data_IF_311823810781
#
_entry.id   IF_311823810781
#
_cell.length_a   1.000
_cell.length_b   1.000
_cell.length_c   1.000
_cell.angle_alpha   90.00
_cell.angle_beta   90.00
_cell.angle_gamma   90.00
#
_symmetry.space_group_name_H-M   'P 1'
#
loop_
_entity.id
_entity.type
_entity.pdbx_description
1 polymer ?
#
# COMPACT_ATOMS: atom_id res chain seq x y z
N UNK A 1 55.12 6.19 -11.32
CA UNK A 1 55.65 7.46 -11.08
C UNK A 1 54.36 8.50 -10.61
N UNK A 2 53.66 8.62 -9.32
CA UNK A 2 54.09 8.59 -8.27
C UNK A 2 54.31 10.60 -8.55
N UNK A 3 53.05 11.29 -7.91
CA UNK A 3 53.43 12.61 -7.15
C UNK A 3 53.05 13.19 -6.35
N UNK A 4 53.56 12.46 -5.63
CA UNK A 4 53.71 13.56 -4.14
C UNK A 4 54.02 14.86 -3.96
N UNK A 5 53.08 15.21 -2.96
CA UNK A 5 53.62 16.54 -2.18
C UNK A 5 52.27 17.36 -1.51
N UNK A 6 51.92 17.13 0.06
CA UNK A 6 51.38 18.38 0.74
C UNK A 6 52.98 18.94 0.85
N UNK A 7 52.74 20.07 2.61
CA UNK A 7 51.24 20.93 2.55
C UNK A 7 52.45 22.64 2.95
N UNK A 8 51.22 22.98 3.20
CA UNK A 8 51.49 24.15 4.57
C UNK A 8 50.69 25.02 4.67
N UNK A 9 49.93 25.35 6.36
CA UNK A 9 49.22 26.11 7.20
C UNK A 9 49.04 25.80 8.17
N UNK A 10 49.54 26.31 9.04
CA UNK A 10 49.10 26.07 10.55
C UNK A 10 48.70 27.62 11.24
N UNK A 11 48.51 27.21 12.34
CA UNK A 11 47.88 28.67 13.19
C UNK A 11 46.60 29.45 13.15
N UNK A 12 45.66 29.95 14.45
CA UNK A 12 45.83 29.60 15.38
C UNK A 12 44.50 30.24 16.69
N UNK A 13 44.05 30.07 17.91
CA UNK A 13 42.99 30.70 18.80
C UNK A 13 41.66 30.19 18.24
N UNK A 14 41.20 29.93 19.22
CA UNK A 14 40.79 30.31 20.61
C UNK A 14 39.64 29.25 21.28
N UNK A 15 40.07 28.83 22.48
CA UNK A 15 38.81 28.27 23.44
C UNK A 15 38.27 29.48 24.30
N UNK A 16 37.61 29.29 25.28
CA UNK A 16 36.11 28.51 25.68
C UNK A 16 34.78 28.85 26.06
N UNK A 17 34.03 28.59 25.91
CA UNK A 17 32.75 28.74 26.90
C UNK A 17 31.86 27.58 27.80
N UNK A 18 32.04 27.83 28.82
CA UNK A 18 31.30 27.06 29.68
C UNK A 18 30.29 26.62 30.22
N UNK A 19 29.16 25.08 30.22
CA UNK A 19 28.92 24.95 31.29
C UNK A 19 27.12 25.35 30.78
N UNK A 20 26.60 24.55 32.54
CA UNK A 20 25.80 23.74 31.88
C UNK A 20 24.43 23.70 32.40
N UNK A 21 23.21 22.34 31.91
CA UNK A 21 22.13 22.21 32.53
C UNK A 21 21.05 21.56 31.71
N UNK A 22 20.53 20.04 32.13
CA UNK A 22 19.32 20.10 31.74
C UNK A 22 19.25 18.39 31.79
N UNK A 23 19.07 17.35 32.56
CA UNK A 23 18.27 16.26 32.29
C UNK A 23 16.86 16.81 32.04
N UNK A 24 16.24 15.84 31.25
CA UNK A 24 15.38 15.31 31.10
C UNK A 24 14.88 14.35 29.96
N UNK A 25 14.78 12.90 30.13
CA UNK A 25 13.39 12.09 30.80
C UNK A 25 12.47 12.83 29.88
N UNK A 26 12.54 12.61 28.50
CA UNK A 26 11.35 12.45 27.34
C UNK A 26 11.17 11.27 28.04
N UNK A 27 10.05 11.19 28.57
CA UNK A 27 8.44 10.56 28.42
C UNK A 27 8.53 9.81 27.60
N UNK A 28 7.76 8.49 27.53
CA UNK A 28 6.57 7.75 26.76
C UNK A 28 6.11 8.87 25.65
N UNK A 29 6.54 8.28 24.25
CA UNK A 29 5.63 7.92 23.10
C UNK A 29 6.15 7.52 21.94
N UNK A 30 5.73 6.72 21.43
CA UNK A 30 5.34 6.51 19.91
C UNK A 30 4.54 7.78 19.21
N UNK A 31 5.52 8.37 18.46
CA UNK A 31 4.62 9.22 17.25
C UNK A 31 4.55 8.25 15.97
N UNK A 32 3.69 7.76 15.61
CA UNK A 32 2.75 8.58 15.31
C UNK A 32 1.23 8.12 15.09
N UNK A 33 0.09 8.99 16.04
CA UNK A 33 -1.02 8.88 15.82
C UNK A 33 -1.09 8.89 14.14
N UNK A 34 -2.39 8.12 13.89
CA UNK A 34 -3.15 7.71 12.90
C UNK A 34 -3.81 9.49 12.70
N UNK A 35 -3.56 10.56 12.35
CA UNK A 35 -4.14 12.11 11.89
C UNK A 35 -5.02 11.36 10.82
N UNK A 36 -6.48 11.18 10.93
CA UNK A 36 -6.47 11.07 9.57
C UNK A 36 -7.16 11.96 8.68
N UNK A 37 -7.31 12.41 7.69
CA UNK A 37 -7.91 13.11 6.65
C UNK A 37 -7.18 13.15 5.02
N UNK A 38 -7.71 12.27 4.31
CA UNK A 38 -7.80 11.84 3.36
C UNK A 38 -9.00 11.56 2.39
N UNK A 39 -9.94 11.07 3.60
CA UNK A 39 -11.29 11.13 2.78
C UNK A 39 -11.98 12.21 2.47
N UNK A 40 -12.40 13.18 1.20
CA UNK A 40 -13.15 13.62 1.01
C UNK A 40 -14.84 12.79 0.92
N UNK A 41 -15.09 13.07 1.72
CA UNK A 41 -16.81 12.74 2.07
C UNK A 41 -17.56 12.55 0.65
N UNK A 42 -17.74 11.13 -0.34
CA UNK A 42 -18.96 11.50 -0.83
C UNK A 42 -19.38 10.15 -0.11
N UNK A 43 -20.31 9.63 0.78
CA UNK A 43 -20.80 9.00 1.78
C UNK A 43 -20.50 8.82 3.56
N UNK A 44 -20.88 8.96 4.33
CA UNK A 44 -21.01 8.32 5.50
C UNK A 44 -21.16 6.87 5.45
N UNK A 45 -20.45 6.04 5.62
CA UNK A 45 -20.57 4.74 6.18
C UNK A 45 -20.80 3.67 5.42
N UNK A 46 -20.11 3.91 3.27
CA UNK A 46 -19.67 2.31 3.18
C UNK A 46 -18.21 2.45 3.72
N UNK A 47 -17.67 1.55 4.14
CA UNK A 47 -16.18 1.03 4.22
C UNK A 47 -16.09 -0.26 3.47
N UNK A 48 -15.57 0.15 2.12
CA UNK A 48 -15.58 -0.85 0.79
C UNK A 48 -14.27 -1.75 1.35
N UNK A 49 -14.91 -3.13 1.62
CA UNK A 49 -13.67 -3.83 1.64
C UNK A 49 -13.47 -5.43 0.79
N UNK A 50 -12.50 -5.32 0.68
CA UNK A 50 -12.36 -7.28 0.16
C UNK A 50 -12.05 -7.74 1.18
N UNK A 51 -13.04 -9.23 1.31
CA UNK A 51 -12.65 -9.79 2.00
C UNK A 51 -11.85 -11.14 1.11
N UNK A 52 -11.05 -11.75 1.77
CA UNK A 52 -10.52 -12.95 0.98
C UNK A 52 -11.37 -14.02 1.40
N UNK A 53 -11.92 -14.96 -0.07
CA UNK A 53 -12.42 -15.86 0.59
C UNK A 53 -11.52 -17.38 0.09
N UNK A 54 -10.41 -17.09 -0.54
CA UNK A 54 -9.30 -18.17 -0.90
C UNK A 54 -8.31 -17.39 -1.45
N UNK A 55 -7.12 -18.48 -1.16
CA UNK A 55 -6.25 -17.56 -1.85
C UNK A 55 -4.53 -17.91 -0.94
N UNK A 56 -3.75 -18.49 -2.11
CA UNK A 56 -2.33 -18.97 -1.39
C UNK A 56 -1.44 -17.92 -0.67
N UNK A 57 -1.12 -17.95 -0.06
CA UNK A 57 -0.63 -17.04 0.80
C UNK A 57 -1.24 -15.85 2.08
N UNK A 58 -2.81 -15.70 1.30
CA UNK A 58 -3.15 -14.90 2.31
C UNK A 58 -4.06 -15.90 3.46
N UNK A 59 -4.65 -14.98 4.44
CA UNK A 59 -5.55 -15.51 5.29
C UNK A 59 -7.26 -15.29 5.06
N UNK A 60 -7.84 -17.01 4.77
CA UNK A 60 -9.14 -16.65 4.42
C UNK A 60 -10.02 -16.10 5.17
N UNK A 61 -10.96 -15.20 4.85
CA UNK A 61 -11.54 -14.08 5.36
C UNK A 61 -10.73 -12.88 5.98
N UNK A 62 -9.88 -12.68 5.71
CA UNK A 62 -8.93 -11.31 6.06
C UNK A 62 -10.06 -10.39 5.31
N UNK A 63 -9.89 -9.26 5.61
CA UNK A 63 -10.52 -7.70 5.37
C UNK A 63 -9.88 -7.07 4.87
N UNK A 64 -9.40 -6.33 3.95
CA UNK A 64 -8.72 -5.20 3.19
C UNK A 64 -9.56 -4.20 3.03
N UNK A 65 -9.72 -2.82 3.65
CA UNK A 65 -10.49 -1.75 3.23
C UNK A 65 -9.44 -0.89 1.85
N UNK A 66 -10.58 -0.85 1.04
CA UNK A 66 -10.22 -0.16 -0.26
C UNK A 66 -10.83 1.12 0.12
N UNK A 67 -9.58 2.28 0.05
CA UNK A 67 -9.93 3.71 0.19
C UNK A 67 -10.09 4.07 -1.28
N UNK A 68 -9.10 5.17 -2.19
CA UNK A 68 -9.58 5.74 -3.31
C UNK A 68 -9.07 4.69 -4.63
N UNK A 69 -8.25 3.30 -3.93
CA UNK A 69 -7.88 2.60 -5.49
C UNK A 69 -7.28 1.69 -4.37
N UNK A 70 -7.54 0.43 -4.98
CA UNK A 70 -6.32 -0.84 -4.37
C UNK A 70 -5.62 -1.78 -5.67
N UNK A 71 -4.49 -1.55 -5.60
CA UNK A 71 -3.53 -2.35 -6.44
C UNK A 71 -3.41 -3.73 -5.89
N UNK A 72 -3.88 -4.76 -6.23
CA UNK A 72 -3.66 -6.52 -6.72
C UNK A 72 -2.54 -6.83 -7.11
N UNK A 73 -1.80 -7.63 -6.59
CA UNK A 73 -0.90 -8.94 -7.47
C UNK A 73 0.26 -9.30 -6.56
N UNK A 74 1.21 -9.81 -7.24
CA UNK A 74 2.25 -10.83 -6.65
C UNK A 74 3.45 -9.95 -6.40
N UNK A 75 3.53 -8.53 -6.46
CA UNK A 75 4.43 -7.85 -5.81
C UNK A 75 4.03 -7.29 -4.28
N UNK A 76 5.32 -7.04 -3.70
CA UNK A 76 4.67 -7.07 -1.92
C UNK A 76 4.69 -5.23 -2.01
N UNK A 77 5.35 -4.54 -3.36
CA UNK A 77 4.52 -3.07 -3.39
C UNK A 77 3.62 -2.83 -3.88
N UNK A 78 2.60 -3.80 -3.45
CA UNK A 78 1.04 -4.05 -4.51
C UNK A 78 0.27 -3.85 -2.60
N UNK A 79 -1.00 -3.18 -2.70
CA UNK A 79 -1.71 -2.97 -1.27
C UNK A 79 -2.05 -4.76 -0.84
N UNK A 80 -3.18 -5.38 -2.00
CA UNK A 80 -2.77 -6.65 -1.57
C UNK A 80 -1.66 -7.42 -2.44
N UNK A 81 -0.60 -8.01 -1.25
CA UNK A 81 0.10 -9.05 -1.82
C UNK A 81 -0.68 -10.55 -2.33
N UNK A 82 -0.60 -10.97 -3.18
CA UNK A 82 -1.06 -11.95 -3.37
C UNK A 82 0.37 -13.16 -3.32
N UNK A 83 0.19 -14.67 -3.12
CA UNK A 83 1.96 -15.02 -2.81
C UNK A 83 1.53 -16.27 -3.96
N UNK A 84 0.32 -15.90 -4.58
CA UNK A 84 0.00 -16.85 -6.07
C UNK A 84 0.89 -16.80 -7.00
N UNK A 85 0.99 -18.20 -7.89
CA UNK A 85 1.76 -18.22 -8.96
C UNK A 85 1.27 -18.11 -10.22
N UNK A 86 -0.19 -17.96 -10.48
CA UNK A 86 -0.88 -17.97 -11.15
C UNK A 86 -1.34 -16.14 -11.15
N UNK A 87 -0.53 -15.23 -10.46
CA UNK A 87 -0.90 -14.51 -10.20
C UNK A 87 0.11 -12.81 -10.60
N UNK A 88 -0.05 -12.73 -11.84
CA UNK A 88 1.16 -11.36 -11.97
C UNK A 88 1.87 -10.37 -11.10
N UNK A 89 2.67 -9.88 -11.35
CA UNK A 89 3.46 -8.80 -10.28
C UNK A 89 2.52 -7.85 -9.86
N UNK A 90 1.90 -7.28 -11.26
CA UNK A 90 1.28 -6.44 -10.44
C UNK A 90 0.00 -6.58 -12.05
N UNK A 91 -1.47 -7.32 -11.20
CA UNK A 91 -2.37 -8.14 -11.88
C UNK A 91 -3.64 -7.37 -12.04
N UNK A 92 -4.24 -6.76 -11.04
CA UNK A 92 -5.04 -5.96 -11.47
C UNK A 92 -5.25 -4.33 -10.46
N UNK A 93 -5.83 -3.39 -10.45
CA UNK A 93 -6.03 -2.60 -9.80
C UNK A 93 -7.63 -2.11 -9.75
N UNK A 94 -8.07 -2.15 -8.53
CA UNK A 94 -9.17 -1.04 -7.93
C UNK A 94 -9.36 0.34 -7.95
N UNK A 95 -9.84 1.02 -8.85
CA UNK A 95 -10.14 2.60 -8.81
C UNK A 95 -11.23 2.75 -8.56
N UNK A 96 -11.24 4.08 -7.64
CA UNK A 96 -12.63 4.32 -6.86
C UNK A 96 -12.95 6.01 -7.98
N UNK A 97 -14.23 5.93 -9.05
CA UNK A 97 -14.30 6.53 -9.77
C UNK A 97 -15.70 7.14 -9.23
N UNK A 98 -16.00 8.41 -8.50
CA UNK A 98 -16.69 9.09 -7.82
C UNK A 98 -17.50 7.96 -6.80
N UNK A 99 -18.64 7.76 -6.79
CA UNK A 99 -19.04 6.85 -5.67
C UNK A 99 -19.04 5.15 -6.03
N UNK A 100 -18.05 4.69 -7.72
CA UNK A 100 -18.73 3.76 -7.96
C UNK A 100 -16.89 2.90 -7.91
N UNK A 101 -16.82 1.37 -7.73
CA UNK A 101 -15.23 1.20 -7.91
C UNK A 101 -15.54 0.29 -8.72
N UNK A 102 -14.37 0.62 -9.72
CA UNK A 102 -13.97 0.28 -10.95
C UNK A 102 -12.87 -0.55 -11.19
N UNK A 103 -13.02 -1.90 -11.41
CA UNK A 103 -11.53 -2.89 -11.32
C UNK A 103 -11.20 -2.90 -12.89
N UNK A 104 -9.66 -2.91 -13.10
CA UNK A 104 -9.22 -2.60 -14.03
C UNK A 104 -8.09 -3.92 -14.13
N UNK A 105 -8.05 -4.50 -15.01
CA UNK A 105 -7.06 -5.52 -15.31
C UNK A 105 -5.70 -5.30 -16.11
N UNK A 106 -4.38 -5.09 -15.36
CA UNK A 106 -3.02 -4.75 -15.72
C UNK A 106 -2.47 -5.08 -16.79
N UNK A 107 -3.04 -6.27 -17.02
CA UNK A 107 -2.48 -7.37 -18.20
C UNK A 107 -1.88 -8.40 -17.69
N UNK A 108 -3.04 -9.22 -16.75
CA UNK A 108 -2.87 -10.25 -16.10
C UNK A 108 -2.74 -11.46 -16.65
N UNK A 109 -1.54 -12.60 -16.73
CA UNK A 109 -1.43 -13.62 -17.32
C UNK A 109 -2.72 -15.09 -17.47
N UNK A 110 -3.51 -14.60 -16.37
CA UNK A 110 -4.31 -15.49 -16.23
C UNK A 110 -5.97 -14.97 -16.42
N UNK A 111 -5.84 -13.29 -16.79
CA UNK A 111 -7.02 -12.58 -16.61
C UNK A 111 -7.96 -12.51 -14.99
N UNK A 112 -8.33 -11.62 -14.60
CA UNK A 112 -9.25 -11.11 -14.12
C UNK A 112 -10.51 -11.71 -14.41
N UNK A 113 -11.41 -12.00 -13.30
CA UNK A 113 -12.77 -11.84 -13.20
C UNK A 113 -14.19 -11.42 -12.03
N UNK A 114 -14.89 -11.33 -12.81
CA UNK A 114 -15.71 -10.61 -11.30
C UNK A 114 -16.94 -10.94 -12.05
N UNK A 115 -17.85 -12.40 -10.54
CA UNK A 115 -19.02 -13.13 -11.03
C UNK A 115 -18.79 -14.11 -12.19
N UNK A 116 -18.21 -14.52 -11.74
CA UNK A 116 -17.18 -15.42 -12.97
C UNK A 116 -17.39 -14.94 -15.10
N UNK A 117 -17.53 -13.70 -14.80
CA UNK A 117 -17.21 -12.94 -15.90
C UNK A 117 -15.87 -12.32 -16.53
N UNK A 118 -15.24 -12.62 -17.30
CA UNK A 118 -13.95 -11.89 -17.26
C UNK A 118 -13.95 -10.14 -17.26
N UNK A 119 -13.02 -9.58 -16.23
CA UNK A 119 -12.90 -8.20 -16.18
C UNK A 119 -12.25 -7.10 -17.73
N UNK A 120 -12.65 -6.60 -18.25
CA UNK A 120 -12.59 -5.27 -19.05
C UNK A 120 -12.32 -4.07 -18.62
N UNK A 121 -11.17 -3.20 -18.59
CA UNK A 121 -10.79 -2.38 -18.49
C UNK A 121 -12.00 -1.22 -18.03
N UNK A 122 -12.40 -0.66 -16.36
CA UNK A 122 -13.19 -0.22 -15.99
C UNK A 122 -14.29 -0.98 -15.69
N UNK A 123 -14.06 -1.88 -15.79
CA UNK A 123 -16.11 -2.70 -14.84
C UNK A 123 -16.14 -2.38 -13.72
N UNK A 124 -17.60 -1.90 -13.50
CA UNK A 124 -17.87 -1.66 -12.06
C UNK A 124 -18.51 -2.63 -11.47
N UNK A 125 -17.52 -2.67 -9.94
CA UNK A 125 -17.57 -3.72 -9.02
C UNK A 125 -18.88 -3.09 -7.99
N UNK A 126 -19.59 -4.42 -7.67
CA UNK A 126 -20.69 -3.93 -5.99
C UNK A 126 -20.35 -4.62 -5.09
N UNK A 127 -21.10 -4.77 -4.33
CA UNK A 127 -21.48 -5.39 -3.14
C UNK A 127 -21.64 -6.45 -2.89
N UNK A 128 -20.59 -7.33 -2.52
CA UNK A 128 -21.20 -8.96 -2.63
C UNK A 128 -20.45 -9.96 -4.33
N UNK A 129 -20.13 -8.66 -4.80
CA UNK A 129 -19.37 -9.59 -6.15
C UNK A 129 -17.61 -10.01 -5.73
N UNK A 130 -17.98 -11.02 -6.63
CA UNK A 130 -16.88 -11.61 -6.34
C UNK A 130 -15.61 -11.22 -7.65
N UNK A 131 -14.45 -11.38 -6.97
CA UNK A 131 -13.18 -10.95 -7.61
C UNK A 131 -12.13 -12.14 -7.94
N UNK A 132 -11.66 -12.75 -8.39
CA UNK A 132 -11.20 -14.09 -9.06
C UNK A 132 -10.08 -13.78 -9.90
N UNK A 133 -8.93 -13.74 -9.19
CA UNK A 133 -7.59 -13.99 -10.06
C UNK A 133 -6.72 -14.50 -9.76
N UNK A 134 -6.21 -15.41 -10.43
CA UNK A 134 -5.85 -16.48 -10.87
C UNK A 134 -6.49 -17.66 -9.30
N UNK A 135 -5.64 -18.59 -8.59
CA UNK A 135 -6.19 -19.35 -7.92
C UNK A 135 -6.94 -18.74 -6.39
N UNK A 136 -6.55 -17.17 -6.42
CA UNK A 136 -6.94 -16.55 -5.60
C UNK A 136 -8.50 -15.61 -5.52
N UNK A 137 -9.31 -15.93 -4.78
CA UNK A 137 -11.09 -15.32 -4.87
C UNK A 137 -11.07 -14.31 -3.54
N UNK A 138 -11.78 -13.19 -3.88
CA UNK A 138 -11.86 -12.13 -3.36
C UNK A 138 -13.46 -11.64 -3.39
N UNK A 139 -14.33 -11.30 -1.94
CA UNK A 139 -15.61 -11.11 -2.61
C UNK A 139 -15.55 -9.33 -2.21
N UNK A 140 -16.17 -9.10 -2.65
CA UNK A 140 -16.19 -6.94 -2.54
C UNK A 140 -17.21 -6.94 -1.44
N UNK A 141 -17.16 -6.00 -0.27
CA UNK A 141 -18.17 -5.37 0.61
C UNK A 141 -18.14 -4.45 1.07
N UNK A 142 -19.07 -3.90 1.52
CA UNK A 142 -19.36 -2.32 2.04
C UNK A 142 -19.71 -2.28 3.61
#
# INVERSE_FOLDING_TARGET
>A
ADDPFAPSGDVGDELPLQSPTGGSTGRSRPAIQDDGAGFLAIGEGLQPRLVVEKGPGLTEGAEFPIGQGLTIGRSRSNELHLEDSFVSHMHARILRRGAFYYVEDLGSTNGTFLNDKPVEDGTPVRVRDTLRLGETVLRYEE
#
